data_IF_781212099155
#
_entry.id   IF_781212099155
#
_cell.length_a   1.000
_cell.length_b   1.000
_cell.length_c   1.000
_cell.angle_alpha   90.00
_cell.angle_beta   90.00
_cell.angle_gamma   90.00
#
_symmetry.space_group_name_H-M   'P 1'
#
loop_
_entity.id
_entity.type
_entity.pdbx_description
1 polymer ?
#
# COMPACT_ATOMS: atom_id res chain seq x y z
N UNK A 1 -33.01 -12.09 -16.62
CA UNK A 1 -34.03 -12.27 -15.28
C UNK A 1 -33.79 -13.32 -14.82
N UNK A 2 -34.40 -14.31 -14.48
CA UNK A 2 -34.56 -15.37 -13.75
C UNK A 2 -32.86 -15.68 -13.19
N UNK A 3 -32.15 -16.08 -14.10
CA UNK A 3 -30.12 -16.40 -13.46
C UNK A 3 -29.83 -14.97 -12.67
N UNK A 4 -30.16 -14.60 -13.17
CA UNK A 4 -29.59 -13.02 -12.62
C UNK A 4 -29.78 -12.69 -11.19
N UNK A 5 -31.28 -12.92 -10.51
CA UNK A 5 -32.04 -12.74 -9.16
C UNK A 5 -31.38 -14.11 -8.69
N UNK A 6 -31.05 -15.33 -9.13
CA UNK A 6 -30.39 -16.59 -8.68
C UNK A 6 -28.95 -15.62 -8.70
N UNK A 7 -28.50 -15.85 -9.02
CA UNK A 7 -27.14 -14.71 -8.70
C UNK A 7 -27.21 -13.93 -7.76
N UNK A 8 -27.82 -13.02 -7.47
CA UNK A 8 -28.14 -11.82 -6.26
C UNK A 8 -28.57 -12.57 -4.98
N UNK A 9 -29.63 -13.22 -5.46
CA UNK A 9 -30.19 -14.64 -4.00
C UNK A 9 -28.60 -15.02 -3.49
N UNK A 10 -28.04 -15.37 -4.35
CA UNK A 10 -26.48 -16.44 -3.79
C UNK A 10 -25.53 -15.55 -2.92
N UNK A 11 -25.51 -14.21 -3.70
CA UNK A 11 -24.80 -13.07 -2.99
C UNK A 11 -24.96 -12.54 -1.64
N UNK A 12 -26.48 -12.58 -1.63
CA UNK A 12 -26.84 -12.16 -0.20
C UNK A 12 -26.90 -13.12 0.71
N UNK A 13 -27.34 -15.03 0.30
CA UNK A 13 -26.94 -15.99 1.48
C UNK A 13 -25.44 -15.80 1.57
N UNK A 14 -24.44 -15.72 0.96
CA UNK A 14 -23.08 -15.66 1.08
C UNK A 14 -22.67 -14.83 2.57
N UNK A 15 -23.40 -13.38 2.30
CA UNK A 15 -23.57 -12.17 2.78
C UNK A 15 -23.53 -12.76 4.02
N UNK A 16 -24.77 -13.02 4.07
CA UNK A 16 -25.66 -14.01 5.13
C UNK A 16 -25.14 -14.51 6.49
N UNK A 17 -24.16 -15.57 5.14
CA UNK A 17 -23.36 -16.76 6.31
C UNK A 17 -22.05 -16.48 6.36
N UNK A 18 -21.71 -15.13 6.12
CA UNK A 18 -20.16 -15.09 6.08
C UNK A 18 -19.35 -16.50 6.21
N UNK A 19 -18.68 -16.63 6.94
CA UNK A 19 -17.57 -17.69 7.18
C UNK A 19 -18.08 -19.14 6.63
N UNK A 20 -19.15 -19.13 7.24
CA UNK A 20 -20.17 -20.23 6.98
C UNK A 20 -20.55 -20.86 5.82
N UNK A 21 -20.29 -19.64 4.71
CA UNK A 21 -20.67 -19.92 3.56
C UNK A 21 -19.81 -21.18 2.65
N UNK A 22 -18.79 -21.42 3.43
CA UNK A 22 -17.97 -23.07 2.75
C UNK A 22 -18.56 -23.62 2.65
N UNK A 23 -19.93 -23.91 3.14
CA UNK A 23 -20.37 -25.30 3.06
C UNK A 23 -21.40 -25.11 1.66
N UNK A 24 -21.21 -23.58 1.33
CA UNK A 24 -21.93 -23.52 -0.42
C UNK A 24 -21.01 -23.95 -1.55
N UNK A 25 -19.74 -23.87 -1.46
CA UNK A 25 -18.93 -23.99 -2.35
C UNK A 25 -19.15 -24.83 -3.73
N UNK A 26 -19.34 -26.39 -2.88
CA UNK A 26 -19.52 -27.28 -4.21
C UNK A 26 -20.59 -26.86 -4.81
N UNK A 27 -21.79 -25.76 -4.55
CA UNK A 27 -22.86 -25.02 -5.77
C UNK A 27 -22.37 -23.96 -6.12
N UNK A 28 -21.66 -22.89 -5.25
CA UNK A 28 -20.91 -21.13 -5.62
C UNK A 28 -20.25 -21.49 -6.70
N UNK A 29 -19.05 -22.51 -6.50
CA UNK A 29 -17.71 -22.24 -7.42
C UNK A 29 -18.20 -22.87 -8.81
N UNK A 30 -19.05 -23.31 -9.01
CA UNK A 30 -19.61 -23.69 -10.92
C UNK A 30 -20.47 -22.49 -10.91
N UNK A 31 -21.41 -22.07 -10.60
CA UNK A 31 -21.81 -20.99 -11.11
C UNK A 31 -21.45 -19.57 -11.27
N UNK A 32 -20.31 -19.58 -10.41
CA UNK A 32 -19.11 -18.49 -10.32
C UNK A 32 -18.52 -18.63 -11.84
N UNK A 33 -17.84 -20.11 -12.03
CA UNK A 33 -17.05 -19.89 -13.39
C UNK A 33 -18.26 -19.90 -14.42
N UNK A 34 -19.27 -20.66 -14.48
CA UNK A 34 -19.89 -20.89 -15.25
C UNK A 34 -20.39 -19.08 -15.69
N UNK A 35 -20.69 -18.21 -14.81
CA UNK A 35 -21.77 -16.60 -14.80
C UNK A 35 -20.14 -15.58 -15.62
N UNK A 36 -18.59 -16.56 -15.31
CA UNK A 36 -17.63 -15.35 -15.27
C UNK A 36 -16.63 -16.20 -16.56
N UNK A 37 -17.06 -17.11 -17.28
CA UNK A 37 -16.41 -17.62 -18.25
C UNK A 37 -16.83 -16.90 -19.64
N UNK A 38 -16.11 -15.95 -19.76
CA UNK A 38 -16.35 -14.93 -21.23
C UNK A 38 -16.58 -15.76 -22.89
N UNK A 39 -15.71 -17.75 -22.63
CA UNK A 39 -15.77 -18.16 -23.86
C UNK A 39 -17.22 -18.69 -23.84
N UNK A 40 -18.38 -18.55 -23.26
CA UNK A 40 -19.61 -18.96 -23.24
C UNK A 40 -20.35 -17.95 -23.61
N UNK A 41 -21.77 -18.20 -23.90
CA UNK A 41 -22.66 -17.14 -24.13
C UNK A 41 -23.33 -16.66 -23.12
N UNK A 42 -23.86 -17.33 -21.87
CA UNK A 42 -24.06 -16.87 -20.48
C UNK A 42 -23.66 -15.58 -19.87
N UNK A 43 -22.36 -15.26 -20.56
CA UNK A 43 -21.39 -14.19 -19.73
C UNK A 43 -22.19 -12.89 -20.32
N UNK A 44 -22.31 -12.40 -21.09
CA UNK A 44 -23.03 -11.23 -21.45
C UNK A 44 -24.58 -10.74 -20.72
N UNK A 45 -25.04 -11.43 -19.85
CA UNK A 45 -26.02 -10.87 -19.12
C UNK A 45 -25.83 -11.44 -17.53
N UNK A 46 -24.56 -12.58 -17.51
CA UNK A 46 -24.28 -12.97 -15.92
C UNK A 46 -23.56 -12.45 -15.13
N UNK A 47 -22.25 -11.61 -16.24
CA UNK A 47 -21.18 -11.15 -15.85
C UNK A 47 -20.79 -10.78 -14.57
N UNK A 48 -21.34 -9.60 -14.60
CA UNK A 48 -21.98 -8.32 -13.88
C UNK A 48 -21.95 -9.06 -11.60
N UNK A 49 -23.00 -9.82 -12.01
CA UNK A 49 -23.81 -10.68 -11.02
C UNK A 49 -23.00 -11.57 -10.74
N UNK A 50 -22.14 -12.39 -11.55
CA UNK A 50 -21.07 -13.46 -11.47
C UNK A 50 -20.03 -13.06 -10.56
N UNK A 51 -19.36 -11.65 -10.74
CA UNK A 51 -18.08 -11.37 -10.71
C UNK A 51 -18.39 -10.78 -9.02
N UNK A 52 -20.03 -10.00 -8.82
CA UNK A 52 -21.02 -9.79 -7.80
C UNK A 52 -20.29 -11.16 -6.57
N UNK A 53 -20.81 -11.70 -6.97
CA UNK A 53 -20.91 -13.12 -6.71
C UNK A 53 -19.80 -13.48 -5.62
N UNK A 54 -18.69 -13.75 -6.98
CA UNK A 54 -17.61 -13.92 -6.67
C UNK A 54 -16.91 -13.29 -5.77
N UNK A 55 -16.59 -12.07 -5.61
CA UNK A 55 -16.12 -10.97 -4.74
C UNK A 55 -16.50 -11.02 -3.47
N UNK A 56 -18.05 -11.13 -3.03
CA UNK A 56 -18.53 -11.64 -1.92
C UNK A 56 -18.49 -12.79 -0.94
N UNK A 57 -18.23 -13.92 -2.37
CA UNK A 57 -17.46 -15.19 -1.70
C UNK A 57 -16.20 -15.42 -0.94
N UNK A 58 -15.45 -14.42 -1.62
CA UNK A 58 -13.83 -14.29 -0.94
C UNK A 58 -13.94 -13.40 0.13
N UNK A 59 -14.32 -12.33 -0.05
CA UNK A 59 -14.36 -11.19 1.06
C UNK A 59 -14.96 -12.05 2.71
N UNK A 60 -15.87 -13.29 2.21
CA UNK A 60 -16.38 -14.02 3.47
C UNK A 60 -15.65 -15.65 3.37
N UNK A 61 -14.80 -16.00 2.15
CA UNK A 61 -13.82 -17.14 2.84
C UNK A 61 -12.98 -16.79 3.99
N UNK A 62 -12.79 -17.42 4.95
CA UNK A 62 -11.93 -17.88 5.88
C UNK A 62 -10.71 -18.24 5.66
N UNK A 63 -10.47 -19.28 4.32
CA UNK A 63 -9.17 -19.73 4.29
C UNK A 63 -9.56 -20.03 2.37
N UNK A 64 -8.26 -19.90 2.10
CA UNK A 64 -8.04 -20.37 0.39
C UNK A 64 -8.47 -21.80 0.36
N UNK A 65 -9.52 -22.05 -0.79
CA UNK A 65 -9.28 -23.44 -1.23
C UNK A 65 -8.92 -23.85 -2.37
N UNK A 66 -8.63 -25.13 -2.94
CA UNK A 66 -8.18 -25.36 -4.35
C UNK A 66 -9.45 -25.04 -5.38
N UNK A 67 -11.10 -25.28 -4.59
CA UNK A 67 -11.67 -24.95 -5.61
C UNK A 67 -11.91 -22.94 -6.30
N UNK A 68 -11.71 -22.32 -4.85
CA UNK A 68 -11.51 -21.12 -4.84
C UNK A 68 -10.71 -20.17 -5.80
N UNK A 69 -9.20 -21.21 -5.78
CA UNK A 69 -8.08 -20.79 -6.75
C UNK A 69 -8.06 -21.42 -7.90
N UNK A 70 -8.82 -22.34 -8.58
CA UNK A 70 -9.20 -22.53 -9.59
C UNK A 70 -10.28 -21.50 -10.52
N UNK A 71 -11.25 -20.80 -9.51
CA UNK A 71 -12.00 -19.37 -10.01
C UNK A 71 -10.79 -18.70 -10.62
N UNK A 72 -9.52 -18.48 -10.39
CA UNK A 72 -8.82 -17.43 -11.04
C UNK A 72 -8.10 -17.99 -12.65
N UNK A 73 -8.99 -19.23 -12.72
CA UNK A 73 -8.42 -19.26 -14.63
C UNK A 73 -9.46 -18.58 -15.14
N UNK A 74 -10.44 -18.05 -14.84
CA UNK A 74 -11.19 -17.07 -15.99
C UNK A 74 -10.74 -15.33 -15.85
N UNK A 75 -9.78 -15.37 -14.60
CA UNK A 75 -9.22 -13.73 -14.58
C UNK A 75 -8.66 -13.45 -15.50
N UNK A 76 -7.81 -13.98 -16.30
CA UNK A 76 -6.68 -13.50 -17.55
C UNK A 76 -7.66 -13.08 -18.69
N UNK A 77 -8.71 -13.34 -18.95
CA UNK A 77 -9.56 -12.81 -20.06
C UNK A 77 -10.45 -11.94 -19.83
N UNK A 78 -10.60 -11.91 -18.49
CA UNK A 78 -11.54 -10.60 -17.75
C UNK A 78 -11.00 -9.54 -17.94
N UNK A 79 -9.69 -9.75 -17.60
CA UNK A 79 -8.91 -8.51 -17.75
C UNK A 79 -8.59 -7.67 -19.50
N UNK A 80 -9.00 -8.66 -20.08
CA UNK A 80 -8.69 -8.54 -21.73
C UNK A 80 -10.01 -7.58 -22.26
N UNK A 81 -11.23 -8.41 -21.49
CA UNK A 81 -12.42 -8.05 -22.25
C UNK A 81 -12.95 -6.80 -22.26
N UNK A 82 -12.80 -6.29 -21.42
CA UNK A 82 -13.53 -4.58 -21.57
C UNK A 82 -13.01 -3.52 -19.57
N UNK A 83 -12.97 -2.20 -19.77
CA UNK A 83 -12.96 -1.70 -18.94
C UNK A 83 -13.90 -1.22 -17.72
N UNK A 84 -14.99 -2.18 -18.01
CA UNK A 84 -16.29 -1.98 -17.37
C UNK A 84 -15.75 -2.46 -16.14
N UNK A 85 -15.26 -3.79 -15.78
CA UNK A 85 -15.50 -5.10 -15.57
C UNK A 85 -14.26 -4.86 -14.56
N UNK A 86 -13.57 -4.11 -15.04
CA UNK A 86 -11.80 -3.84 -14.66
C UNK A 86 -12.01 -3.45 -13.21
N UNK A 87 -12.53 -2.53 -12.63
CA UNK A 87 -12.80 -2.08 -10.96
C UNK A 87 -13.12 -3.40 -10.00
N UNK A 88 -14.09 -4.14 -10.71
CA UNK A 88 -14.44 -5.29 -9.72
C UNK A 88 -13.33 -6.40 -9.72
N UNK A 89 -13.10 -6.59 -11.26
CA UNK A 89 -11.89 -7.39 -11.42
C UNK A 89 -10.62 -7.31 -10.54
N UNK A 90 -9.96 -5.98 -10.46
CA UNK A 90 -9.01 -5.56 -9.82
C UNK A 90 -9.13 -5.76 -7.67
N UNK A 91 -10.73 -5.58 -7.61
CA UNK A 91 -11.17 -5.78 -6.15
C UNK A 91 -11.20 -7.25 -5.70
N UNK A 92 -11.18 -8.06 -7.10
CA UNK A 92 -11.54 -9.73 -6.75
C UNK A 92 -9.85 -10.06 -6.53
N UNK A 93 -9.02 -9.54 -7.31
CA UNK A 93 -7.49 -10.03 -7.66
C UNK A 93 -7.06 -9.61 -5.66
N UNK A 94 -7.25 -8.19 -5.48
CA UNK A 94 -6.76 -8.14 -4.12
C UNK A 94 -7.58 -8.91 -3.00
N UNK A 95 -8.82 -9.34 -2.96
CA UNK A 95 -9.38 -10.70 -1.89
C UNK A 95 -8.43 -11.85 -2.35
N UNK A 96 -7.96 -11.97 -3.14
CA UNK A 96 -7.14 -13.53 -3.65
C UNK A 96 -6.01 -12.70 -2.95
N UNK A 97 -5.36 -11.63 -3.23
CA UNK A 97 -3.77 -11.78 -2.49
C UNK A 97 -4.13 -11.49 -0.77
N UNK A 98 -5.15 -11.22 -0.35
CA UNK A 98 -5.47 -10.95 0.82
C UNK A 98 -5.85 -12.17 1.34
N UNK A 99 -6.13 -13.06 1.08
CA UNK A 99 -6.86 -14.61 1.22
C UNK A 99 -5.62 -15.48 1.07
N UNK A 100 -5.52 -15.82 -0.21
CA UNK A 100 -4.10 -16.84 -0.77
C UNK A 100 -3.25 -16.53 -0.39
N UNK A 101 -2.36 -15.47 -0.08
CA UNK A 101 -1.26 -15.23 0.32
C UNK A 101 0.09 -15.67 -0.71
N UNK A 102 1.40 -15.77 -0.22
CA UNK A 102 2.28 -16.25 -1.07
C UNK A 102 1.91 -17.31 -1.91
N UNK A 103 1.36 -18.41 -1.61
CA UNK A 103 0.43 -19.27 -2.59
C UNK A 103 -0.12 -18.90 -3.65
N UNK A 104 -1.02 -18.12 -3.64
CA UNK A 104 -1.98 -17.11 -4.92
C UNK A 104 -0.36 -16.19 -5.57
N UNK A 105 0.30 -15.68 -4.75
CA UNK A 105 1.11 -15.42 -5.38
C UNK A 105 2.07 -15.57 -6.40
N UNK A 106 2.74 -17.27 -5.55
CA UNK A 106 3.61 -17.72 -6.64
C UNK A 106 2.95 -17.95 -7.87
N UNK A 107 1.54 -18.69 -7.79
CA UNK A 107 0.85 -19.61 -8.86
C UNK A 107 0.34 -18.10 -10.10
N UNK A 108 0.28 -17.11 -9.55
CA UNK A 108 -0.65 -16.00 -10.61
C UNK A 108 0.29 -14.44 -10.28
N UNK A 109 0.89 -14.58 -9.57
CA UNK A 109 1.77 -12.99 -9.98
C UNK A 109 2.21 -12.80 -11.24
N UNK A 110 2.56 -13.62 -11.58
CA UNK A 110 2.98 -13.46 -13.33
C UNK A 110 2.36 -12.83 -13.78
N UNK A 111 1.24 -13.07 -13.70
CA UNK A 111 -0.32 -12.50 -14.56
C UNK A 111 -0.47 -11.15 -14.15
N UNK A 112 -0.38 -11.01 -12.45
CA UNK A 112 -0.60 -9.54 -12.15
C UNK A 112 0.58 -8.86 -12.84
N UNK A 113 1.86 -8.95 -12.47
CA UNK A 113 2.83 -8.14 -13.00
C UNK A 113 2.67 -7.80 -14.73
N UNK A 114 2.28 -8.55 -15.51
CA UNK A 114 2.33 -8.92 -17.23
C UNK A 114 0.83 -7.50 -17.10
N UNK A 115 -0.04 -7.96 -16.53
CA UNK A 115 -1.21 -6.92 -16.02
C UNK A 115 -1.01 -5.61 -15.99
N UNK A 116 -0.23 -5.32 -15.35
CA UNK A 116 0.60 -4.12 -15.20
C UNK A 116 1.46 -3.41 -16.05
N UNK A 117 2.38 -4.51 -16.44
CA UNK A 117 2.94 -3.85 -17.33
C UNK A 117 2.47 -3.48 -18.62
N UNK A 118 1.70 -4.16 -18.84
CA UNK A 118 0.64 -3.91 -20.09
C UNK A 118 -0.66 -2.38 -20.13
N UNK A 119 -0.93 -2.56 -18.77
CA UNK A 119 -1.89 -1.41 -18.64
C UNK A 119 -1.41 -0.09 -17.93
N UNK A 120 -0.58 0.11 -17.14
CA UNK A 120 0.00 0.68 -15.97
C UNK A 120 0.60 2.30 -16.96
N UNK A 121 -0.47 3.35 -17.06
CA UNK A 121 -0.06 4.70 -17.54
C UNK A 121 -0.92 4.82 -18.41
N UNK A 122 -2.12 3.57 -18.84
CA UNK A 122 -2.75 3.49 -19.85
C UNK A 122 -4.44 4.09 -19.46
N UNK A 123 -4.23 3.34 -18.84
CA UNK A 123 -5.89 3.62 -18.05
C UNK A 123 -5.49 5.27 -17.36
N UNK A 124 -7.03 5.66 -17.46
CA UNK A 124 -7.03 7.07 -16.07
C UNK A 124 -6.77 6.73 -15.22
N UNK A 125 -6.96 7.85 -14.36
CA UNK A 125 -6.30 8.00 -13.07
C UNK A 125 -6.70 7.22 -12.09
N UNK A 126 -8.38 7.09 -12.24
CA UNK A 126 -8.88 5.81 -11.39
C UNK A 126 -8.22 4.41 -11.11
N UNK A 127 -8.29 4.04 -12.41
CA UNK A 127 -7.66 2.80 -13.14
C UNK A 127 -6.24 2.24 -12.79
N UNK A 128 -5.60 3.60 -12.94
CA UNK A 128 -4.34 3.68 -12.02
C UNK A 128 -3.84 3.05 -10.67
N UNK A 129 -4.67 4.11 -10.32
CA UNK A 129 -5.34 4.22 -8.69
C UNK A 129 -5.21 2.84 -8.08
N UNK A 130 -5.91 1.97 -8.69
CA UNK A 130 -6.64 0.58 -8.18
C UNK A 130 -5.43 -0.31 -8.46
N UNK A 131 -4.71 -0.11 -9.78
CA UNK A 131 -3.56 -0.89 -9.78
C UNK A 131 -2.47 -0.75 -8.65
N UNK A 132 -2.49 0.35 -8.38
CA UNK A 132 -1.21 0.84 -7.25
C UNK A 132 -2.09 -0.08 -6.37
N UNK A 133 -2.94 0.76 -5.95
CA UNK A 133 -3.15 -0.08 -4.40
C UNK A 133 -3.36 -1.95 -4.53
N UNK A 134 -3.10 -2.57 -5.72
CA UNK A 134 -3.09 -3.74 -5.49
C UNK A 134 -1.51 -4.19 -5.34
N UNK A 135 -0.47 -3.17 -5.81
CA UNK A 135 0.95 -3.38 -5.68
C UNK A 135 1.17 -3.07 -4.13
N UNK A 136 0.33 -1.75 -3.92
CA UNK A 136 0.52 -1.52 -2.20
C UNK A 136 0.57 -2.56 -1.50
N UNK A 137 -0.76 -3.70 -1.89
CA UNK A 137 -1.10 -4.73 -1.06
C UNK A 137 0.04 -5.67 -1.18
N UNK A 138 0.17 -5.87 -2.30
CA UNK A 138 1.31 -7.15 -2.37
C UNK A 138 2.94 -6.48 -0.93
N UNK A 139 3.14 -5.23 -1.50
CA UNK A 139 4.35 -5.05 -1.01
C UNK A 139 4.19 -4.94 0.67
N UNK A 140 3.22 -4.72 1.41
CA UNK A 140 2.75 -4.69 2.37
C UNK A 140 2.48 -5.97 3.44
N UNK A 141 2.26 -6.90 2.38
CA UNK A 141 1.89 -8.78 2.96
C UNK A 141 3.28 -8.55 2.56
N UNK A 142 4.15 -8.69 1.60
CA UNK A 142 5.83 -9.63 1.14
C UNK A 142 6.66 -8.62 0.94
N UNK A 143 7.33 -7.95 1.74
CA UNK A 143 8.31 -6.66 1.67
C UNK A 143 9.31 -7.22 0.99
N UNK A 144 9.37 -8.49 0.48
CA UNK A 144 10.98 -8.66 -0.06
C UNK A 144 10.21 -9.63 -1.26
N UNK A 145 9.33 -10.56 -1.34
CA UNK A 145 9.10 -11.06 -2.65
C UNK A 145 8.56 -10.16 -3.57
N UNK A 146 7.32 -9.31 -2.94
CA UNK A 146 6.41 -8.32 -3.48
C UNK A 146 7.59 -7.29 -4.59
N UNK A 147 8.45 -6.22 -4.22
CA UNK A 147 9.32 -5.30 -4.58
C UNK A 147 10.07 -6.46 -5.84
N UNK A 148 10.56 -7.63 -5.69
CA UNK A 148 11.20 -8.25 -6.77
C UNK A 148 10.08 -8.87 -7.79
N UNK A 149 9.00 -9.50 -7.71
CA UNK A 149 8.53 -9.79 -8.55
C UNK A 149 7.59 -8.85 -9.09
N UNK A 150 7.82 -7.25 -8.69
CA UNK A 150 7.32 -5.95 -9.24
C UNK A 150 8.58 -5.42 -10.09
N UNK A 151 9.56 -6.00 -10.21
CA UNK A 151 11.20 -5.10 -10.69
C UNK A 151 10.87 -4.53 -12.18
N UNK A 152 10.09 -4.94 -12.77
CA UNK A 152 9.96 -4.23 -14.20
C UNK A 152 9.19 -3.22 -14.68
N UNK A 153 8.31 -3.31 -13.06
CA UNK A 153 6.97 -2.19 -13.53
C UNK A 153 7.95 -0.64 -12.36
N UNK A 154 8.71 -1.02 -11.27
CA UNK A 154 8.96 -0.23 -10.66
C UNK A 154 9.55 0.99 -11.37
N UNK A 155 10.46 1.37 -12.70
CA UNK A 155 11.17 2.45 -13.47
C UNK A 155 10.12 2.70 -13.71
N UNK A 156 8.60 2.08 -14.32
CA UNK A 156 7.81 3.43 -14.48
C UNK A 156 7.11 3.90 -13.88
N UNK A 157 7.16 3.58 -12.60
CA UNK A 157 6.85 4.06 -11.09
C UNK A 157 7.45 5.20 -10.60
N UNK A 158 8.92 4.93 -10.36
CA UNK A 158 9.46 5.90 -10.25
C UNK A 158 9.48 6.89 -11.33
N UNK A 159 10.12 6.70 -12.33
CA UNK A 159 9.67 8.24 -13.19
C UNK A 159 8.25 8.60 -13.07
N UNK A 160 7.45 8.15 -13.32
CA UNK A 160 6.24 8.98 -12.43
C UNK A 160 6.38 9.63 -11.49
N UNK A 161 6.93 9.02 -10.93
CA UNK A 161 7.03 10.20 -9.57
C UNK A 161 8.12 11.13 -9.83
N UNK A 162 9.25 10.97 -10.29
CA UNK A 162 10.09 12.25 -10.52
C UNK A 162 9.53 13.18 -11.87
N UNK A 163 8.56 12.62 -12.79
CA UNK A 163 7.85 13.61 -13.18
C UNK A 163 6.87 14.47 -13.20
N UNK A 164 6.14 13.97 -12.01
CA UNK A 164 4.92 14.56 -11.30
C UNK A 164 3.88 15.03 -11.93
N UNK A 165 3.71 14.51 -13.06
CA UNK A 165 2.64 15.07 -14.16
C UNK A 165 1.06 14.28 -13.87
N UNK A 166 1.15 13.00 -12.50
CA UNK A 166 0.66 12.18 -12.32
C UNK A 166 -0.48 12.69 -11.48
N UNK A 167 -1.73 12.04 -11.30
CA UNK A 167 -2.97 12.80 -10.12
C UNK A 167 -2.18 12.34 -8.60
N UNK A 168 -2.18 13.14 -8.27
CA UNK A 168 -1.78 13.69 -6.80
C UNK A 168 -2.42 12.58 -5.80
N UNK A 169 -3.13 11.98 -5.76
CA UNK A 169 -3.62 10.61 -4.75
C UNK A 169 -2.66 9.38 -5.38
N UNK A 170 -2.39 9.18 -6.92
CA UNK A 170 -1.88 8.33 -7.55
C UNK A 170 -0.20 8.12 -7.15
N UNK A 171 -0.02 9.78 -7.31
CA UNK A 171 1.36 10.03 -6.88
C UNK A 171 1.97 9.10 -5.29
N UNK A 172 0.91 9.71 -4.81
CA UNK A 172 0.99 9.58 -2.83
C UNK A 172 1.27 7.88 -2.70
N UNK A 173 0.01 7.47 -3.78
CA UNK A 173 0.69 5.90 -3.43
C UNK A 173 2.28 4.95 -3.97
N UNK A 174 2.85 6.07 -4.76
CA UNK A 174 3.58 5.33 -5.48
C UNK A 174 4.78 5.49 -4.68
N UNK A 175 4.98 6.86 -4.16
CA UNK A 175 5.91 7.49 -2.98
C UNK A 175 5.64 6.16 -1.60
N UNK A 176 4.91 5.91 -1.48
CA UNK A 176 4.30 4.96 -0.67
C UNK A 176 5.00 3.77 -1.00
N UNK A 177 5.14 2.78 -2.01
CA UNK A 177 5.62 1.82 -2.65
C UNK A 177 7.30 1.97 -2.39
N UNK A 178 7.39 3.03 -2.58
CA UNK A 178 8.98 3.16 -2.40
C UNK A 178 9.38 3.37 -0.80
N UNK A 179 8.67 4.20 -0.01
CA UNK A 179 8.43 4.40 1.51
C UNK A 179 8.82 3.09 2.22
N UNK A 180 7.61 1.75 1.60
CA UNK A 180 7.46 0.34 2.53
C UNK A 180 8.90 -0.16 1.73
N UNK A 181 9.63 -0.09 0.90
CA UNK A 181 10.71 -0.66 0.30
C UNK A 181 12.00 0.04 1.17
N UNK A 182 12.09 1.39 1.73
CA UNK A 182 12.91 1.85 2.26
C UNK A 182 12.96 1.53 3.52
N UNK A 183 11.80 1.29 4.30
CA UNK A 183 11.80 0.92 5.81
C UNK A 183 11.69 -0.52 6.29
N UNK A 184 11.23 -1.60 5.48
CA UNK A 184 11.13 -2.81 5.47
C UNK A 184 12.23 -3.40 4.72
N UNK A 185 12.88 -3.39 3.56
CA UNK A 185 14.28 -3.58 2.75
C UNK A 185 14.97 -2.55 2.05
N UNK A 186 15.54 -2.25 2.56
CA UNK A 186 16.56 -0.95 2.27
C UNK A 186 17.38 -1.64 1.52
N UNK A 187 18.61 -2.78 1.23
CA UNK A 187 19.12 -3.65 0.41
C UNK A 187 18.41 -3.58 -0.84
N UNK A 188 17.29 -3.45 -0.99
CA UNK A 188 16.65 -3.72 -2.30
C UNK A 188 16.28 -2.56 -3.13
N UNK A 189 15.71 -1.24 -1.99
CA UNK A 189 15.56 -0.33 -2.62
C UNK A 189 17.09 0.15 -2.87
N UNK A 190 18.60 -0.08 -2.19
CA UNK A 190 19.61 0.60 -2.60
C UNK A 190 20.09 -0.12 -3.74
N UNK A 191 19.86 -1.66 -4.19
CA UNK A 191 20.03 -1.96 -5.88
C UNK A 191 19.01 -1.98 -6.42
N UNK A 192 17.49 -1.39 -6.68
CA UNK A 192 16.80 -1.00 -7.57
C UNK A 192 17.24 0.40 -8.17
N UNK A 193 18.11 1.54 -7.04
CA UNK A 193 18.56 2.67 -7.42
C UNK A 193 19.40 2.84 -8.10
N UNK A 194 20.59 1.47 -7.70
CA UNK A 194 21.48 1.15 -8.87
C UNK A 194 21.13 0.85 -10.22
N UNK A 195 20.38 -0.49 -10.21
CA UNK A 195 20.22 -0.79 -11.29
C UNK A 195 19.97 0.34 -12.08
N UNK A 196 18.73 1.32 -11.81
CA UNK A 196 18.50 2.25 -12.91
C UNK A 196 19.35 3.55 -12.89
N UNK A 197 20.17 3.98 -11.91
CA UNK A 197 21.13 4.65 -12.18
C UNK A 197 22.19 4.33 -13.44
N UNK A 198 22.44 2.98 -13.22
CA UNK A 198 23.18 2.18 -14.63
C UNK A 198 22.55 2.84 -16.04
N UNK A 199 21.03 1.99 -16.01
CA UNK A 199 20.34 2.23 -17.04
C UNK A 199 20.45 3.14 -17.73
N UNK A 200 20.11 4.49 -16.79
CA UNK A 200 20.17 6.09 -17.41
C UNK A 200 21.58 6.82 -17.71
N UNK A 201 22.48 5.77 -17.22
CA UNK A 201 23.86 6.35 -17.12
C UNK A 201 23.95 7.88 -15.96
N UNK A 202 23.46 7.79 -15.20
CA UNK A 202 23.64 8.80 -14.09
C UNK A 202 24.14 8.29 -12.89
N UNK A 203 24.31 9.15 -11.64
CA UNK A 203 25.10 8.78 -10.44
C UNK A 203 23.63 8.31 -9.68
N UNK A 204 23.55 7.16 -8.90
CA UNK A 204 22.93 6.65 -8.08
C UNK A 204 22.20 8.16 -7.37
N UNK A 205 23.47 9.08 -6.64
CA UNK A 205 23.28 10.03 -5.77
C UNK A 205 22.19 10.84 -6.82
N UNK A 206 22.50 11.17 -7.82
CA UNK A 206 21.58 12.34 -8.47
C UNK A 206 20.01 11.82 -8.67
N UNK A 207 19.95 10.25 -9.07
CA UNK A 207 18.57 10.05 -9.31
C UNK A 207 17.96 10.32 -7.61
N UNK A 208 18.69 9.73 -6.52
CA UNK A 208 17.78 9.77 -5.27
C UNK A 208 17.61 11.29 -5.04
N UNK A 209 18.18 12.09 -4.91
CA UNK A 209 18.46 13.13 -5.23
C UNK A 209 17.25 14.24 -5.96
N UNK A 210 16.57 13.93 -6.70
CA UNK A 210 15.55 14.09 -7.88
C UNK A 210 14.28 13.87 -7.35
N UNK A 211 14.40 12.52 -7.10
CA UNK A 211 13.28 11.59 -6.40
C UNK A 211 13.00 12.28 -5.08
N UNK A 212 13.59 12.36 -4.28
CA UNK A 212 13.70 12.82 -2.91
C UNK A 212 12.98 14.35 -2.92
N UNK A 213 13.44 15.29 -4.31
CA UNK A 213 12.59 16.74 -4.31
C UNK A 213 11.58 16.32 -4.94
N UNK A 214 10.90 15.62 -5.52
CA UNK A 214 10.00 15.33 -6.04
C UNK A 214 9.10 14.65 -4.95
N UNK A 215 9.36 13.79 -4.09
CA UNK A 215 8.91 13.50 -2.93
C UNK A 215 8.07 14.18 -2.05
N UNK A 216 9.40 15.48 -1.50
CA UNK A 216 9.41 16.15 -0.11
C UNK A 216 8.03 17.60 -1.09
N UNK A 217 8.16 17.89 -2.17
CA UNK A 217 7.39 18.93 -2.59
C UNK A 217 5.59 18.40 -2.35
N UNK A 218 5.33 16.91 -2.09
CA UNK A 218 4.03 16.36 -2.74
C UNK A 218 3.77 16.17 -1.26
N UNK A 219 4.69 16.28 -0.31
CA UNK A 219 4.39 16.04 1.15
C UNK A 219 2.81 16.39 1.78
N UNK A 220 2.96 18.31 1.12
CA UNK A 220 0.90 18.32 1.40
C UNK A 220 -0.10 17.77 0.28
N UNK A 221 0.34 16.99 -0.45
CA UNK A 221 -0.57 16.82 -1.32
C UNK A 221 -1.19 14.80 -0.81
N UNK A 222 -0.61 14.65 0.09
CA UNK A 222 -0.94 13.26 0.56
C UNK A 222 -1.64 13.54 1.52
N UNK A 223 -3.19 13.62 1.54
CA UNK A 223 -4.24 13.88 1.71
C UNK A 223 -4.50 12.62 3.31
N UNK A 224 -4.26 11.47 3.13
CA UNK A 224 -4.50 10.46 4.54
C UNK A 224 -3.36 10.17 5.31
N UNK A 225 -3.73 10.39 6.70
CA UNK A 225 -2.50 10.59 7.48
C UNK A 225 -1.47 9.11 8.17
N UNK A 226 -2.21 8.15 7.52
CA UNK A 226 -1.75 6.80 7.65
C UNK A 226 -0.28 6.63 6.57
N UNK A 227 -0.59 7.58 5.49
CA UNK A 227 0.22 7.19 4.52
C UNK A 227 1.07 8.40 4.86
N UNK A 228 0.94 9.76 4.86
CA UNK A 228 1.82 10.89 5.48
C UNK A 228 2.93 9.96 6.54
N UNK A 229 2.43 9.80 7.67
CA UNK A 229 3.47 9.19 8.75
C UNK A 229 4.15 7.49 7.96
N UNK A 230 3.69 6.71 7.36
CA UNK A 230 4.47 5.81 6.41
C UNK A 230 5.97 6.83 6.04
N UNK A 231 5.36 7.63 4.91
CA UNK A 231 6.21 8.17 4.25
C UNK A 231 7.10 9.36 4.92
N UNK A 232 6.73 9.66 6.42
CA UNK A 232 8.17 10.51 6.82
C UNK A 232 8.62 9.82 7.55
N UNK A 233 8.64 8.53 8.21
CA UNK A 233 8.84 7.61 9.04
C UNK A 233 10.01 6.85 7.77
N UNK A 234 9.78 6.89 6.65
CA UNK A 234 10.54 6.50 5.43
C UNK A 234 11.88 7.27 5.16
N UNK A 235 11.79 8.97 5.15
CA UNK A 235 12.68 10.20 4.79
C UNK A 235 13.35 10.18 6.32
N UNK A 236 12.66 10.49 7.35
CA UNK A 236 14.01 10.16 8.55
C UNK A 236 14.76 9.00 8.38
N UNK A 237 14.20 7.81 8.18
CA UNK A 237 14.85 6.45 8.78
C UNK A 237 15.84 6.83 7.44
N UNK A 238 16.38 7.64 6.01
CA UNK A 238 17.29 8.07 5.39
C UNK A 238 18.35 9.08 6.51
N UNK A 239 17.96 9.92 7.30
CA UNK A 239 18.71 10.62 8.33
C UNK A 239 20.28 10.20 8.58
N UNK A 240 19.89 9.02 9.25
CA UNK A 240 21.50 8.80 9.58
C UNK A 240 22.32 8.28 8.62
N UNK A 241 22.10 8.02 7.47
CA UNK A 241 23.23 7.87 6.15
C UNK A 241 24.23 8.99 5.85
N UNK A 242 25.06 9.04 5.83
CA UNK A 242 26.09 10.22 5.35
C UNK A 242 26.52 10.36 3.94
N UNK A 243 24.84 10.41 2.85
CA UNK A 243 25.04 10.91 1.82
C UNK A 243 24.86 12.69 1.37
N UNK A 244 25.57 13.20 1.12
CA UNK A 244 25.13 14.84 0.73
C UNK A 244 23.73 15.27 0.45
N UNK A 245 23.54 14.22 -0.16
CA UNK A 245 22.08 14.46 -1.41
C UNK A 245 21.33 14.41 -0.12
N UNK A 246 21.07 13.79 1.23
CA UNK A 246 20.11 13.04 2.14
C UNK A 246 20.47 14.31 3.49
N UNK A 247 22.00 15.01 3.25
CA UNK A 247 22.37 16.09 4.27
C UNK A 247 22.06 17.56 3.69
N UNK A 248 21.54 17.67 2.74
CA UNK A 248 21.21 18.87 1.84
C UNK A 248 19.52 18.90 1.75
N UNK A 249 18.70 18.21 2.35
CA UNK A 249 17.12 18.40 2.55
C UNK A 249 17.02 17.92 3.83
N UNK A 250 18.24 17.61 5.28
CA UNK A 250 17.92 17.57 6.38
C UNK A 250 16.61 18.78 7.01
N UNK A 251 17.04 19.58 7.23
CA UNK A 251 15.79 20.68 7.48
C UNK A 251 14.61 20.45 7.17
N UNK A 252 14.06 20.33 6.01
CA UNK A 252 13.05 20.17 5.28
C UNK A 252 11.97 18.51 5.64
N UNK A 253 12.98 17.50 5.74
CA UNK A 253 12.64 16.02 6.36
C UNK A 253 12.44 16.43 7.51
N UNK A 254 12.85 17.39 8.35
CA UNK A 254 12.69 17.83 10.02
C UNK A 254 11.06 18.03 10.33
N UNK A 255 11.42 19.25 9.40
CA UNK A 255 10.33 20.47 9.24
C UNK A 255 8.71 19.43 8.62
N UNK A 256 9.13 18.27 8.27
CA UNK A 256 7.48 17.73 7.70
C UNK A 256 7.58 16.58 8.67
N UNK A 257 8.37 16.15 9.33
CA UNK A 257 8.28 15.40 10.10
C UNK A 257 7.82 16.07 11.53
N UNK A 258 7.83 16.96 11.83
CA UNK A 258 7.07 18.12 13.24
C UNK A 258 5.74 18.14 12.58
N UNK A 259 5.50 18.47 11.40
CA UNK A 259 4.11 18.53 10.76
C UNK A 259 3.20 17.57 10.82
N UNK A 260 4.15 16.59 10.87
CA UNK A 260 2.79 15.08 10.48
C UNK A 260 2.71 14.65 12.06
N UNK A 261 4.16 14.97 13.30
CA UNK A 261 3.62 14.68 14.71
C UNK A 261 2.22 15.75 15.18
N UNK A 262 2.30 17.11 14.94
CA UNK A 262 1.28 18.18 14.90
C UNK A 262 0.14 17.08 14.58
N UNK A 263 0.15 17.13 13.22
CA UNK A 263 -1.39 15.86 12.89
C UNK A 263 -1.81 15.16 14.10
N UNK A 264 -0.86 14.15 14.22
CA UNK A 264 -0.86 12.85 14.67
C UNK A 264 -1.21 13.19 16.77
N UNK A 265 -1.14 14.65 16.80
CA UNK A 265 -1.00 14.79 18.33
C UNK A 265 -2.03 15.85 18.52
N UNK A 266 -2.92 15.52 17.59
CA UNK A 266 -4.14 16.56 18.46
C UNK A 266 -5.48 16.07 19.71
N UNK A 267 -4.70 15.21 20.39
CA UNK A 267 -5.76 15.07 21.67
C UNK A 267 -5.47 16.74 22.93
N UNK A 268 -6.36 17.15 23.02
CA UNK A 268 -6.53 18.07 24.27
C UNK A 268 -5.73 17.92 25.20
N UNK A 269 -6.09 16.74 25.39
CA UNK A 269 -5.45 16.61 26.93
C UNK A 269 -4.55 15.61 27.32
N UNK A 270 -4.13 14.82 26.39
CA UNK A 270 -3.18 13.67 26.06
C UNK A 270 -2.60 13.30 25.06
N UNK A 271 -1.29 14.12 24.15
CA UNK A 271 -0.86 14.27 22.92
C UNK A 271 -0.46 12.68 22.89
N UNK A 272 -1.29 11.48 22.13
CA UNK A 272 -1.56 10.61 21.19
C UNK A 272 -1.30 10.28 19.93
N UNK A 273 -0.71 9.34 19.15
CA UNK A 273 -0.57 8.89 18.42
C UNK A 273 -2.19 8.26 17.71
N UNK A 274 -2.79 9.11 17.36
CA UNK A 274 -4.16 8.17 17.02
C UNK A 274 -4.33 7.06 16.09
N UNK A 275 -3.38 6.83 15.52
CA UNK A 275 -3.11 6.08 14.54
C UNK A 275 -2.75 4.48 15.02
N UNK A 276 -2.18 4.85 16.45
CA UNK A 276 -2.02 3.46 16.74
C UNK A 276 -2.87 2.38 17.60
N UNK A 277 -3.20 1.48 17.22
CA UNK A 277 -4.01 0.45 17.32
C UNK A 277 -3.94 -0.03 18.56
N UNK A 278 -5.15 0.53 19.34
CA UNK A 278 -5.51 0.37 20.66
C UNK A 278 -6.33 -1.15 21.02
N UNK A 279 -5.51 -1.93 21.83
CA UNK A 279 -6.47 -2.99 21.98
C UNK A 279 -7.87 -3.03 22.61
N UNK A 280 -8.37 -1.32 23.33
CA UNK A 280 -9.46 -1.30 23.42
C UNK A 280 -10.35 -0.51 22.79
N UNK A 281 -9.72 0.02 21.61
CA UNK A 281 -11.21 0.31 20.41
C UNK A 281 -11.93 -0.61 19.85
N UNK A 282 -12.11 -2.07 20.43
CA UNK A 282 -13.03 -3.38 19.70
C UNK A 282 -14.51 -2.42 20.27
N UNK A 283 -14.76 -1.34 21.26
CA UNK A 283 -16.21 -1.29 20.99
C UNK A 283 -16.65 -0.17 20.10
N UNK A 284 -17.50 -0.61 19.31
CA UNK A 284 -18.91 0.01 18.55
C UNK A 284 -18.23 0.35 17.47
N UNK A 285 -18.48 -1.09 16.34
CA UNK A 285 -18.97 -1.37 15.02
C UNK A 285 -19.34 -2.39 14.60
N UNK A 286 -21.15 -2.48 14.87
CA UNK A 286 -22.03 -3.38 15.04
C UNK A 286 -22.14 -3.94 13.55
N UNK A 287 -21.73 -3.62 12.37
CA UNK A 287 -21.72 -4.04 10.73
C UNK A 287 -20.76 -3.88 10.12
N UNK A 288 -19.66 -4.66 10.30
CA UNK A 288 -18.45 -5.00 9.46
C UNK A 288 -17.43 -5.92 9.26
N UNK A 289 -17.89 -6.87 10.17
CA UNK A 289 -16.69 -7.79 10.05
C UNK A 289 -16.76 -9.00 8.83
N UNK A 290 -16.63 -9.03 8.06
CA UNK A 290 -16.22 -9.88 6.80
C UNK A 290 -14.70 -10.37 7.06
N UNK A 291 -14.69 -11.64 6.80
CA UNK A 291 -13.44 -12.62 6.98
C UNK A 291 -12.10 -11.55 5.97
N UNK A 292 -12.16 -10.97 5.15
CA UNK A 292 -11.79 -9.76 4.56
C UNK A 292 -11.17 -8.66 5.60
N UNK A 293 -12.25 -7.67 6.33
CA UNK A 293 -11.73 -6.84 6.96
C UNK A 293 -11.27 -7.21 7.86
N UNK A 294 -10.65 -8.70 8.66
CA UNK A 294 -10.09 -9.43 9.80
C UNK A 294 -8.54 -9.20 9.41
N UNK A 295 -8.47 -10.04 8.21
CA UNK A 295 -7.50 -9.70 7.60
C UNK A 295 -6.84 -8.82 7.13
N UNK A 296 -7.64 -7.50 6.56
CA UNK A 296 -6.58 -5.98 6.73
C UNK A 296 -6.46 -5.20 8.51
N UNK A 297 -6.99 -6.37 9.20
CA UNK A 297 -7.05 -5.84 10.55
C UNK A 297 -5.59 -6.75 11.03
N UNK A 298 -5.81 -7.84 10.94
CA UNK A 298 -4.23 -8.25 11.06
C UNK A 298 -2.51 -7.75 10.25
N UNK A 299 -3.20 -7.42 8.94
CA UNK A 299 -2.37 -6.70 8.02
C UNK A 299 -1.77 -5.67 8.82
N UNK A 300 -2.71 -4.46 9.30
CA UNK A 300 -2.48 -3.21 9.94
C UNK A 300 -1.71 -3.56 11.53
N UNK A 301 -2.07 -4.18 12.24
CA UNK A 301 -1.31 -4.89 12.83
C UNK A 301 -0.33 -5.18 13.20
N UNK A 302 0.76 -5.86 12.27
CA UNK A 302 1.85 -5.79 11.84
C UNK A 302 2.62 -4.56 10.93
N UNK A 303 1.80 -3.74 10.77
CA UNK A 303 2.63 -2.73 10.33
C UNK A 303 3.21 -1.11 11.05
N UNK A 304 4.27 -0.87 10.61
CA UNK A 304 5.07 0.20 11.68
C UNK A 304 3.77 1.30 11.89
N UNK A 305 3.16 1.74 10.62
CA UNK A 305 2.44 2.82 10.81
C UNK A 305 1.62 2.55 12.30
N UNK A 306 0.74 2.03 12.18
CA UNK A 306 -0.22 1.40 13.14
C UNK A 306 0.38 0.85 14.45
N UNK A 307 1.44 -0.09 14.91
CA UNK A 307 2.48 -0.02 15.98
C UNK A 307 3.65 0.58 16.39
N UNK A 308 3.89 1.39 16.03
CA UNK A 308 5.01 2.72 16.16
C UNK A 308 4.82 3.81 16.62
N UNK A 309 5.00 4.54 17.09
CA UNK A 309 4.57 5.70 17.73
C UNK A 309 5.84 6.78 17.08
N UNK A 310 4.96 7.93 16.44
CA UNK A 310 6.10 8.85 15.19
C UNK A 310 7.01 9.17 16.33
N UNK A 311 6.34 10.34 17.21
CA UNK A 311 7.89 10.66 18.15
C UNK A 311 8.97 10.08 18.79
N UNK A 312 8.73 8.88 19.48
CA UNK A 312 9.57 7.92 19.44
C UNK A 312 10.52 7.40 18.39
N UNK A 313 10.15 6.87 16.93
CA UNK A 313 10.65 6.74 15.82
C UNK A 313 11.51 8.31 15.26
N UNK A 314 11.12 9.17 15.16
CA UNK A 314 11.74 10.35 15.06
C UNK A 314 13.32 10.80 16.02
N UNK A 315 12.41 10.05 17.00
CA UNK A 315 13.85 10.82 18.38
C UNK A 315 14.80 9.75 18.23
N UNK A 316 14.84 8.10 18.16
CA UNK A 316 15.64 7.19 17.79
C UNK A 316 16.28 7.36 16.41
N UNK A 317 15.99 7.77 15.66
CA UNK A 317 16.36 8.28 14.33
C UNK A 317 17.66 9.43 14.38
N UNK A 318 17.18 10.87 14.98
CA UNK A 318 18.03 11.34 15.56
C UNK A 318 18.70 11.18 16.25
N UNK A 319 18.97 10.57 17.53
CA UNK A 319 19.96 9.68 18.29
C UNK A 319 20.83 9.08 16.90
N UNK A 320 20.63 8.22 16.35
CA UNK A 320 21.41 7.55 15.50
C UNK A 320 21.86 8.45 14.68
N UNK A 321 21.65 8.95 14.04
CA UNK A 321 22.10 10.25 13.41
C UNK A 321 23.19 11.06 14.28
N UNK A 322 22.95 11.70 14.96
CA UNK A 322 24.00 12.09 16.22
C UNK A 322 25.20 11.20 16.15
N UNK A 323 25.16 9.85 16.83
CA UNK A 323 26.11 9.12 16.79
C UNK A 323 26.96 8.65 15.43
N UNK A 324 25.86 8.78 13.81
CA UNK A 324 26.58 8.20 13.26
C UNK A 324 27.22 9.79 12.43
N UNK A 325 27.00 11.06 12.67
CA UNK A 325 27.36 11.84 12.09
C UNK A 325 28.49 13.21 13.22
N UNK A 326 28.54 12.09 14.47
CA UNK A 326 29.19 13.01 15.91
C UNK A 326 28.18 14.29 16.28
N UNK A 327 28.77 14.97 17.48
CA UNK A 327 28.09 15.62 18.02
C UNK A 327 28.21 16.67 17.09
N UNK A 328 29.42 17.71 16.89
CA UNK A 328 29.24 18.59 16.38
C UNK A 328 28.97 18.91 14.82
N UNK A 329 28.78 18.54 14.18
CA UNK A 329 28.01 18.00 12.68
C UNK A 329 26.41 17.99 13.12
N UNK A 330 26.36 16.90 14.16
CA UNK A 330 25.03 16.85 14.32
C UNK A 330 24.79 18.65 14.88
N UNK A 331 24.82 19.48 15.53
CA UNK A 331 24.57 20.37 15.82
C UNK A 331 24.72 20.96 14.85
N UNK A 332 25.34 21.27 13.62
CA UNK A 332 25.36 21.84 12.82
C UNK A 332 24.48 21.77 11.93
N UNK A 333 24.23 20.81 11.02
CA UNK A 333 22.38 20.35 10.81
C UNK A 333 21.46 20.71 11.47
N UNK A 334 21.29 20.40 12.92
CA UNK A 334 20.09 21.25 13.75
C UNK A 334 19.82 22.22 13.33
N UNK A 335 21.33 23.21 13.72
CA UNK A 335 20.89 25.00 13.30
C UNK A 335 20.82 25.46 11.81
N UNK A 336 20.36 24.63 10.97
CA UNK A 336 20.05 24.46 9.26
C UNK A 336 18.31 24.51 9.45
N UNK A 337 17.96 24.02 10.76
CA UNK A 337 16.38 23.83 11.11
C UNK A 337 16.04 25.13 11.54
N UNK A 338 14.75 25.69 11.27
CA UNK A 338 14.39 26.68 12.01
C UNK A 338 14.06 26.63 13.83
N UNK A 339 14.48 27.60 14.04
CA UNK A 339 14.40 27.59 15.74
C UNK A 339 12.80 27.45 16.49
N UNK A 340 11.36 27.74 15.88
CA UNK A 340 10.57 27.25 15.73
C UNK A 340 9.98 25.69 15.65
N UNK A 341 10.45 24.94 14.83
CA UNK A 341 10.28 23.80 14.49
C UNK A 341 11.33 23.15 15.47
N UNK A 342 12.53 23.31 16.01
CA UNK A 342 13.54 23.09 16.97
C UNK A 342 12.83 22.57 17.99
N UNK A 343 11.94 23.58 18.61
CA UNK A 343 11.16 23.97 20.07
C UNK A 343 10.05 22.56 20.31
N UNK A 344 9.29 22.92 19.10
CA UNK A 344 8.12 21.78 18.86
C UNK A 344 8.83 20.94 18.79
N UNK A 345 9.46 20.43 18.42
CA UNK A 345 10.60 19.06 18.11
C UNK A 345 10.92 18.36 19.58
N UNK A 346 11.40 19.40 20.30
CA UNK A 346 11.58 19.56 21.60
C UNK A 346 10.82 19.13 22.61
N UNK A 347 9.87 19.50 22.06
CA UNK A 347 8.61 19.37 23.37
C UNK A 347 7.85 18.41 23.18
N UNK A 348 7.71 17.73 21.92
CA UNK A 348 7.05 16.01 21.78
C UNK A 348 8.15 15.64 22.07
N UNK A 349 9.48 15.11 21.93
CA UNK A 349 10.74 14.44 22.66
C UNK A 349 10.59 14.34 23.85
N UNK A 350 10.36 15.08 24.77
CA UNK A 350 10.66 15.93 25.89
C UNK A 350 9.15 14.89 26.61
N UNK A 351 7.69 15.63 26.05
CA UNK A 351 6.49 14.93 26.75
C UNK A 351 6.82 13.39 27.00
N UNK A 352 7.50 12.49 26.36
CA UNK A 352 7.76 11.15 26.68
C UNK A 352 8.48 10.49 27.10
N UNK A 353 9.40 11.93 28.42
CA UNK A 353 9.77 11.04 29.50
C UNK A 353 9.12 10.63 30.65
#
# INVERSE_FOLDING_TARGET
>A
MLRCSILTTLTFIVKGLGSESVYLYPFLTPVIQLSTDVGQPPHVYLLEDGLELWSSTLKCASSMTPELLHLFNNMPHLLELSSENLRTSFSIIESYILLGGLEFLQAWGHLIVSTCNNILGTLKAEGNLMLARIIEVVFRMFPVEGPRLFESVLPKIFQAVVDGQEYGPLLAIYVSLFAVMLLKNKPNFDSFVQMLAEQYGKSANDLIGVFLDSWLERMDSISKTERRKLTTMALCSLLPFKQEVIHSRFAVIIEIAVDVLNELNKGDTYPSDYLLMNSDDDEDEEDYDSQEHLRRKELNAKDPVYTVKLTLFVRDTLRQCQQAYGDQNFQAMMASVESSVINELQSFINSER
#
